data_IF_920437858341
#
_entry.id   IF_920437858341
#
_cell.length_a   1.000
_cell.length_b   1.000
_cell.length_c   1.000
_cell.angle_alpha   90.00
_cell.angle_beta   90.00
_cell.angle_gamma   90.00
#
_symmetry.space_group_name_H-M   'P 1'
#
loop_
_entity.id
_entity.type
_entity.pdbx_description
1 polymer ?
#
# COMPACT_ATOMS: atom_id res chain seq x y z
N UNK A 1 -29.31 8.50 -8.94
CA UNK A 1 -28.44 9.69 -9.69
C UNK A 1 -29.38 11.09 -9.14
N UNK A 2 -29.22 11.48 -8.51
CA UNK A 2 -29.70 12.81 -8.12
C UNK A 2 -29.69 13.75 -9.47
N UNK A 3 -31.22 14.62 -9.67
CA UNK A 3 -30.67 15.57 -10.74
C UNK A 3 -29.78 16.18 -10.78
N UNK A 4 -29.24 17.16 -9.48
CA UNK A 4 -28.31 18.15 -9.36
C UNK A 4 -26.95 17.69 -10.43
N UNK A 5 -26.48 16.17 -10.54
CA UNK A 5 -25.63 15.79 -11.07
C UNK A 5 -25.97 15.47 -12.63
N UNK A 6 -27.09 15.50 -13.41
CA UNK A 6 -26.99 15.07 -14.61
C UNK A 6 -26.70 16.23 -15.70
N UNK A 7 -25.98 15.66 -16.72
CA UNK A 7 -24.99 16.59 -17.31
C UNK A 7 -23.66 17.09 -16.71
N UNK A 8 -23.11 16.38 -15.52
CA UNK A 8 -22.16 16.85 -14.96
C UNK A 8 -21.04 16.17 -15.49
N UNK A 9 -19.91 16.68 -15.76
CA UNK A 9 -18.83 15.62 -16.08
C UNK A 9 -18.21 14.91 -14.96
N UNK A 10 -16.98 14.04 -15.02
CA UNK A 10 -16.51 12.98 -14.48
C UNK A 10 -15.87 13.78 -12.82
N UNK A 11 -14.93 14.81 -13.73
CA UNK A 11 -14.53 15.68 -12.39
C UNK A 11 -15.62 16.20 -11.47
N UNK A 12 -16.32 17.03 -11.87
CA UNK A 12 -17.22 17.89 -10.52
C UNK A 12 -17.95 16.90 -9.99
N UNK A 13 -18.08 15.64 -10.26
CA UNK A 13 -19.18 14.59 -9.76
C UNK A 13 -17.68 14.09 -8.72
N UNK A 14 -16.53 13.62 -8.71
CA UNK A 14 -15.02 13.18 -8.69
C UNK A 14 -15.23 14.26 -7.31
N UNK A 15 -15.15 15.47 -8.06
CA UNK A 15 -14.48 16.93 -6.69
C UNK A 15 -15.88 16.72 -5.43
N UNK A 16 -17.11 16.32 -5.78
CA UNK A 16 -18.42 16.47 -5.16
C UNK A 16 -17.94 15.52 -3.96
N UNK A 17 -17.63 14.05 -4.47
CA UNK A 17 -17.51 12.55 -3.52
C UNK A 17 -16.16 13.70 -2.75
N UNK A 18 -14.86 13.72 -2.78
CA UNK A 18 -13.88 14.08 -1.93
C UNK A 18 -14.23 14.76 -1.03
N UNK A 19 -15.12 15.47 -1.28
CA UNK A 19 -15.96 16.99 -0.32
C UNK A 19 -16.53 16.34 0.95
N UNK A 20 -17.01 15.25 0.24
CA UNK A 20 -18.74 15.04 1.35
C UNK A 20 -17.82 13.15 1.93
N UNK A 21 -17.00 12.67 1.46
CA UNK A 21 -16.59 11.54 1.69
C UNK A 21 -15.78 11.65 3.18
N UNK A 22 -16.34 11.25 4.12
CA UNK A 22 -15.99 10.77 5.39
C UNK A 22 -15.71 9.42 5.85
N UNK A 23 -14.36 9.04 5.97
CA UNK A 23 -13.88 7.45 6.24
C UNK A 23 -13.33 7.83 7.59
N UNK A 24 -13.62 7.40 8.44
CA UNK A 24 -12.59 7.33 9.59
C UNK A 24 -11.84 6.22 9.78
N UNK A 25 -10.39 6.44 10.75
CA UNK A 25 -9.27 5.73 10.75
C UNK A 25 -9.79 4.60 11.85
N UNK A 26 -11.02 3.28 11.81
CA UNK A 26 -11.42 2.87 13.05
C UNK A 26 -11.24 1.39 13.46
N UNK A 27 -9.35 0.87 12.65
CA UNK A 27 -9.75 -0.35 12.79
C UNK A 27 -8.04 -0.19 13.57
N UNK A 28 -8.01 -0.63 14.83
CA UNK A 28 -7.00 -0.71 15.88
C UNK A 28 -5.74 -1.54 15.72
N UNK A 29 -4.48 -1.47 15.45
CA UNK A 29 -3.30 -1.98 15.28
C UNK A 29 -2.62 -2.30 17.00
N UNK A 30 -2.97 -3.38 17.60
CA UNK A 30 -2.40 -3.32 18.93
C UNK A 30 -0.79 -3.55 18.75
N UNK A 31 -0.77 -3.08 20.22
CA UNK A 31 0.58 -4.10 20.68
C UNK A 31 0.67 -5.40 21.00
N UNK A 32 1.91 -5.82 21.36
CA UNK A 32 1.64 -7.10 22.22
C UNK A 32 0.71 -7.21 23.92
N UNK A 33 0.78 -5.41 24.30
CA UNK A 33 0.33 -5.27 25.14
C UNK A 33 -0.75 -4.77 25.08
N UNK A 34 -1.32 -5.28 24.04
CA UNK A 34 -2.99 -4.87 23.97
C UNK A 34 -3.15 -3.44 23.83
N UNK A 35 -2.78 -2.09 23.88
CA UNK A 35 -2.73 -1.14 23.51
C UNK A 35 -2.21 -0.66 22.42
N UNK A 36 -3.26 0.30 21.55
CA UNK A 36 -3.49 0.91 20.20
C UNK A 36 -2.43 1.61 19.99
N UNK A 37 -1.31 1.06 18.80
CA UNK A 37 -0.61 1.36 18.26
C UNK A 37 -0.92 2.13 17.17
N UNK A 38 -1.37 2.38 16.11
CA UNK A 38 -2.20 2.79 15.44
C UNK A 38 -3.00 2.89 15.00
N UNK A 39 -4.13 3.23 14.43
CA UNK A 39 -5.70 2.75 13.58
C UNK A 39 -5.57 3.52 12.46
N UNK A 40 -6.26 2.72 11.14
CA UNK A 40 -6.28 2.50 9.81
C UNK A 40 -7.30 2.51 9.36
N UNK A 41 -8.07 2.90 7.90
CA UNK A 41 -8.99 2.62 7.48
C UNK A 41 -8.94 1.16 6.69
N UNK A 42 -9.65 0.50 6.29
CA UNK A 42 -9.43 -0.33 5.59
C UNK A 42 -10.44 -0.08 4.51
N UNK A 43 -10.20 -1.42 2.96
CA UNK A 43 -10.97 -0.88 1.56
C UNK A 43 -12.72 -1.04 1.87
N UNK A 44 -13.11 -2.23 3.06
CA UNK A 44 -14.41 -2.38 2.70
C UNK A 44 -14.83 -0.98 3.49
N UNK A 45 -14.39 -0.68 4.43
CA UNK A 45 -14.86 0.90 5.52
C UNK A 45 -15.00 2.10 4.23
N UNK A 46 -14.00 2.12 3.10
CA UNK A 46 -13.99 3.08 1.86
C UNK A 46 -15.22 2.77 1.10
N UNK A 47 -15.72 1.91 0.75
CA UNK A 47 -16.34 1.22 -0.04
C UNK A 47 -17.85 1.47 0.70
N UNK A 48 -17.98 1.13 2.03
CA UNK A 48 -19.32 1.17 2.22
C UNK A 48 -19.65 3.04 3.02
N UNK A 49 -18.80 3.60 2.62
CA UNK A 49 -19.12 4.99 3.30
C UNK A 49 -19.51 5.83 1.76
N UNK A 50 -18.81 5.07 0.53
CA UNK A 50 -18.62 6.27 -0.76
C UNK A 50 -19.64 5.74 -1.25
N UNK A 51 -20.32 4.55 -1.38
CA UNK A 51 -21.85 3.61 -1.94
C UNK A 51 -23.25 4.87 -1.73
N UNK A 52 -23.41 5.75 -0.55
CA UNK A 52 -24.44 7.03 -1.10
C UNK A 52 -23.95 7.77 -1.79
N UNK A 53 -22.35 8.63 -1.59
CA UNK A 53 -22.54 9.07 -3.04
C UNK A 53 -21.63 8.65 -4.27
N UNK A 54 -21.80 7.59 -4.55
CA UNK A 54 -21.91 6.88 -5.91
C UNK A 54 -23.31 6.59 -6.32
N UNK A 55 -24.00 6.19 -5.48
CA UNK A 55 -25.73 6.42 -6.00
C UNK A 55 -26.13 8.28 -6.41
N UNK A 56 -25.72 8.75 -5.66
CA UNK A 56 -26.38 10.70 -5.74
C UNK A 56 -25.86 11.37 -7.57
N UNK A 57 -24.36 10.44 -7.45
CA UNK A 57 -23.62 10.92 -8.55
C UNK A 57 -23.61 10.43 -9.91
N UNK A 58 -24.30 9.27 -9.91
CA UNK A 58 -24.61 8.59 -10.60
C UNK A 58 -22.74 7.47 -11.10
N UNK A 59 -22.12 7.74 -10.15
CA UNK A 59 -20.71 6.43 -10.44
C UNK A 59 -20.82 5.31 -10.18
N UNK A 60 -19.76 4.60 -10.66
CA UNK A 60 -19.43 3.38 -10.08
C UNK A 60 -18.12 3.10 -9.51
N UNK A 61 -17.57 2.88 -8.79
CA UNK A 61 -16.41 2.33 -8.51
C UNK A 61 -15.13 0.93 -9.17
N UNK A 62 -14.41 0.46 -9.50
CA UNK A 62 -13.95 -0.70 -9.84
C UNK A 62 -12.39 -0.49 -9.22
N UNK A 63 -12.09 -1.75 -8.40
CA UNK A 63 -10.01 -1.88 -8.16
C UNK A 63 -9.87 -3.01 -9.51
N UNK A 64 -8.85 -2.78 -9.57
CA UNK A 64 -8.32 -3.95 -10.47
C UNK A 64 -6.84 -3.76 -10.49
N UNK A 65 -6.28 -5.00 -10.60
CA UNK A 65 -4.70 -5.20 -10.47
C UNK A 65 -4.32 -5.30 -12.04
N UNK A 66 -3.55 -5.16 -12.32
CA UNK A 66 -2.49 -5.51 -13.43
C UNK A 66 -1.89 -6.78 -13.35
N UNK A 67 -1.41 -7.19 -14.10
CA UNK A 67 -0.09 -8.22 -13.69
C UNK A 67 0.78 -7.89 -12.93
N UNK A 68 1.60 -8.68 -12.22
CA UNK A 68 2.38 -7.97 -11.11
C UNK A 68 3.49 -7.85 -11.76
N UNK A 69 4.19 -6.58 -11.25
CA UNK A 69 5.69 -5.74 -12.09
C UNK A 69 6.19 -6.80 -10.84
N UNK A 70 7.75 -7.32 -11.67
CA UNK A 70 8.44 -7.57 -11.16
C UNK A 70 9.71 -6.82 -11.24
N UNK A 71 10.38 -6.23 -10.26
CA UNK A 71 11.75 -5.38 -10.34
C UNK A 71 13.10 -5.86 -10.65
N UNK A 72 14.23 -5.45 -10.94
CA UNK A 72 15.20 -6.04 -10.75
C UNK A 72 15.14 -7.87 -11.26
N UNK A 73 14.75 -8.05 -12.41
CA UNK A 73 14.19 -9.94 -12.42
C UNK A 73 15.90 -10.43 -13.09
N UNK A 74 16.31 -9.24 -12.75
CA UNK A 74 18.01 -9.67 -13.54
C UNK A 74 19.15 -9.84 -12.59
N UNK A 75 18.57 -9.19 -11.30
CA UNK A 75 19.33 -9.40 -10.01
C UNK A 75 19.18 -10.54 -9.50
N UNK A 76 20.35 -11.11 -9.06
CA UNK A 76 20.42 -12.58 -8.74
C UNK A 76 19.97 -12.36 -7.10
N UNK A 77 19.37 -13.13 -6.67
CA UNK A 77 18.90 -13.22 -4.94
C UNK A 77 19.89 -13.41 -3.91
N UNK A 78 20.27 -12.68 -3.34
CA UNK A 78 20.87 -12.76 -2.21
C UNK A 78 20.46 -12.63 -0.91
N UNK A 79 20.75 -13.81 0.16
CA UNK A 79 20.39 -14.13 1.12
C UNK A 79 20.82 -13.85 2.34
N UNK A 80 20.24 -13.74 3.27
CA UNK A 80 21.04 -13.29 4.83
C UNK A 80 19.89 -14.33 5.96
N UNK A 81 20.94 -14.53 6.60
CA UNK A 81 20.37 -15.50 7.42
C UNK A 81 20.14 -14.70 9.22
N UNK A 82 18.41 -14.66 9.13
CA UNK A 82 17.80 -14.02 10.24
C UNK A 82 17.88 -15.42 11.22
N UNK A 83 18.19 -14.51 12.68
CA UNK A 83 17.69 -15.42 13.66
C UNK A 83 16.19 -14.93 14.17
N UNK A 84 15.33 -15.60 14.31
CA UNK A 84 14.17 -15.66 15.15
C UNK A 84 14.25 -15.18 16.85
N UNK A 85 13.04 -14.98 17.34
CA UNK A 85 13.37 -14.88 19.16
C UNK A 85 13.97 -15.66 19.80
N UNK A 86 13.36 -17.28 19.25
CA UNK A 86 13.33 -18.83 19.52
C UNK A 86 15.05 -19.03 19.18
N UNK A 87 15.54 -18.33 18.44
CA UNK A 87 16.89 -18.98 17.54
C UNK A 87 16.83 -19.72 16.44
N UNK A 88 15.63 -19.86 15.80
CA UNK A 88 15.68 -20.93 14.75
C UNK A 88 16.14 -19.61 13.32
N UNK A 89 16.91 -20.52 13.13
CA UNK A 89 17.84 -19.60 11.85
C UNK A 89 16.74 -19.23 10.61
N UNK A 90 16.62 -18.56 9.56
CA UNK A 90 15.87 -18.33 8.60
C UNK A 90 16.24 -17.56 7.43
N UNK A 91 16.15 -17.65 6.29
CA UNK A 91 16.44 -17.45 4.90
C UNK A 91 15.80 -15.99 4.81
N UNK A 92 16.33 -14.42 4.68
CA UNK A 92 15.78 -13.62 3.74
C UNK A 92 16.56 -13.14 3.06
N UNK A 93 15.42 -12.54 1.71
CA UNK A 93 16.11 -12.04 0.90
C UNK A 93 16.41 -10.53 1.12
N UNK A 94 17.55 -9.90 0.97
CA UNK A 94 18.43 -9.23 1.33
C UNK A 94 18.05 -8.13 -0.32
N UNK A 95 18.81 -9.02 -1.36
CA UNK A 95 18.73 -8.92 -2.74
C UNK A 95 18.51 -9.24 -3.42
N UNK A 96 17.58 -8.63 -4.64
CA UNK A 96 16.81 -9.68 -6.09
C UNK A 96 15.79 -8.81 -6.41
N UNK A 97 15.51 -9.82 -7.45
CA UNK A 97 13.95 -9.58 -7.38
C UNK A 97 12.82 -8.77 -6.43
N UNK A 98 11.62 -7.66 -6.85
CA UNK A 98 10.87 -7.54 -5.73
C UNK A 98 9.63 -7.62 -6.76
N UNK A 99 8.39 -8.28 -6.17
CA UNK A 99 7.16 -8.40 -6.81
C UNK A 99 6.33 -6.98 -6.27
N UNK A 100 5.70 -6.31 -7.22
CA UNK A 100 4.82 -5.54 -6.79
C UNK A 100 3.51 -5.54 -7.30
N UNK A 101 2.63 -5.83 -6.49
CA UNK A 101 1.09 -5.27 -7.06
C UNK A 101 0.78 -4.12 -7.27
N UNK A 102 0.42 -3.73 -8.44
CA UNK A 102 -0.29 -2.62 -8.89
C UNK A 102 -1.92 -2.47 -9.11
N UNK A 103 -2.81 -1.54 -8.42
CA UNK A 103 -3.79 -1.29 -8.22
C UNK A 103 -4.51 -0.48 -8.81
N UNK A 104 -5.01 -0.28 -9.55
CA UNK A 104 -6.32 0.87 -10.24
C UNK A 104 -7.47 0.96 -9.24
N UNK A 105 -7.38 2.05 -9.00
CA UNK A 105 -8.88 2.54 -8.43
C UNK A 105 -9.50 3.56 -9.83
N UNK A 106 -10.40 3.31 -10.15
CA UNK A 106 -11.34 3.50 -11.48
C UNK A 106 -13.07 4.18 -10.70
N UNK A 107 -12.77 5.53 -10.75
CA UNK A 107 -14.42 5.98 -10.97
C UNK A 107 -14.83 6.20 -12.51
N UNK A 108 -16.11 5.66 -12.47
CA UNK A 108 -16.99 5.67 -13.87
C UNK A 108 -18.15 6.43 -13.69
N UNK A 109 -18.53 7.53 -14.36
CA UNK A 109 -19.59 7.78 -14.58
C UNK A 109 -20.52 6.77 -15.42
N UNK A 110 -21.69 6.44 -14.66
CA UNK A 110 -22.57 5.59 -15.85
C UNK A 110 -23.28 6.11 -16.84
N UNK A 111 -23.52 7.39 -17.06
CA UNK A 111 -24.57 7.88 -18.11
C UNK A 111 -23.49 8.07 -19.03
N UNK A 112 -22.01 8.68 -18.95
CA UNK A 112 -21.12 9.24 -19.96
C UNK A 112 -20.38 8.12 -20.78
N UNK A 113 -20.23 6.96 -19.64
CA UNK A 113 -18.73 5.77 -19.46
C UNK A 113 -17.22 7.02 -19.48
N UNK A 114 -17.46 7.85 -19.15
CA UNK A 114 -15.79 8.73 -18.58
C UNK A 114 -15.40 7.87 -17.36
N UNK A 115 -14.26 8.09 -16.96
CA UNK A 115 -13.77 7.58 -15.81
C UNK A 115 -12.05 8.42 -15.77
N UNK A 116 -12.01 8.78 -14.31
CA UNK A 116 -10.87 9.07 -14.13
C UNK A 116 -10.26 7.49 -13.22
N UNK A 117 -8.96 7.89 -13.14
CA UNK A 117 -8.37 6.69 -11.62
C UNK A 117 -7.04 7.20 -11.13
N UNK A 118 -7.13 6.32 -10.17
CA UNK A 118 -5.39 6.47 -9.60
C UNK A 118 -5.18 5.74 -9.15
N UNK A 119 -3.94 5.59 -9.30
CA UNK A 119 -2.54 4.01 -9.43
C UNK A 119 -1.59 4.06 -8.31
N UNK A 120 -1.47 2.79 -7.65
CA UNK A 120 -0.97 2.51 -6.31
C UNK A 120 -0.23 1.49 -6.66
N UNK A 121 0.96 1.25 -5.88
CA UNK A 121 1.53 -0.03 -6.20
C UNK A 121 1.89 -0.90 -4.30
N UNK A 122 1.65 -1.94 -4.22
CA UNK A 122 2.31 -2.34 -2.79
C UNK A 122 3.36 -3.86 -3.46
N UNK A 123 4.53 -3.23 -2.59
CA UNK A 123 5.47 -4.57 -2.37
C UNK A 123 5.10 -5.72 -1.96
N UNK A 124 5.14 -7.03 -2.61
CA UNK A 124 4.82 -8.13 -1.74
C UNK A 124 6.09 -8.31 -1.54
N UNK A 125 5.71 -9.03 -0.02
CA UNK A 125 6.86 -9.46 0.43
C UNK A 125 7.21 -11.42 0.63
N UNK A 126 8.09 -11.85 -0.21
CA UNK A 126 8.42 -13.19 -0.15
C UNK A 126 8.13 -14.47 0.39
N UNK A 127 7.95 -13.72 1.95
CA UNK A 127 7.33 -14.85 2.93
C UNK A 127 6.72 -13.80 4.19
N UNK A 128 5.57 -14.25 4.84
CA UNK A 128 5.10 -14.21 6.28
C UNK A 128 4.74 -15.32 6.67
N UNK A 129 4.90 -14.84 8.53
CA UNK A 129 4.75 -16.07 9.29
C UNK A 129 2.85 -16.50 9.25
N UNK A 130 2.52 -17.49 8.97
CA UNK A 130 1.00 -17.58 9.32
C UNK A 130 0.32 -17.21 7.67
N UNK A 131 0.93 -16.89 6.83
CA UNK A 131 -0.02 -17.04 5.50
C UNK A 131 1.20 -17.54 4.60
N UNK A 132 0.03 -18.27 4.10
CA UNK A 132 -0.05 -18.97 2.31
C UNK A 132 0.61 -17.71 1.15
N UNK A 133 0.89 -18.35 0.16
CA UNK A 133 1.57 -17.69 -0.78
C UNK A 133 0.17 -16.90 -1.26
N UNK A 134 -1.13 -17.59 -1.58
CA UNK A 134 -2.33 -17.16 -1.94
C UNK A 134 -2.93 -16.06 -0.90
N UNK A 135 -3.05 -16.39 0.25
CA UNK A 135 -3.38 -15.25 1.28
C UNK A 135 -2.20 -13.66 1.16
N UNK A 136 -0.97 -13.96 1.10
CA UNK A 136 -0.02 -13.00 1.07
C UNK A 136 -0.77 -11.77 -0.27
N UNK A 137 -0.51 -13.08 -1.29
CA UNK A 137 -0.72 -12.08 -2.85
C UNK A 137 -2.11 -11.20 -2.18
N UNK A 138 -3.18 -11.71 -1.80
CA UNK A 138 -4.69 -11.32 -1.68
C UNK A 138 -4.68 -10.49 -0.68
N UNK A 139 -3.73 -10.11 -0.03
CA UNK A 139 -3.92 -8.97 1.29
C UNK A 139 -2.93 -7.84 0.47
N UNK A 140 -1.88 -8.35 -0.20
CA UNK A 140 -1.18 -7.72 -0.78
C UNK A 140 -1.78 -6.63 -2.36
N UNK A 141 -2.85 -7.37 -3.00
CA UNK A 141 -3.84 -6.98 -3.50
C UNK A 141 -4.66 -5.65 -2.91
N UNK A 142 -5.35 -6.23 -1.62
CA UNK A 142 -6.07 -5.27 -1.17
C UNK A 142 -5.72 -4.32 -0.42
N UNK A 143 -4.31 -4.50 0.17
CA UNK A 143 -2.93 -3.21 0.38
C UNK A 143 -3.23 -2.05 -1.20
N UNK A 144 -2.81 -2.54 -1.85
CA UNK A 144 -2.78 -1.89 -2.90
C UNK A 144 -3.65 -0.65 -3.36
N UNK A 145 -5.29 -2.10 -3.72
CA UNK A 145 -6.10 -1.51 -3.54
C UNK A 145 -6.65 0.16 -2.64
N UNK A 146 -6.39 -0.16 -1.35
CA UNK A 146 -6.79 0.37 -0.58
C UNK A 146 -6.24 2.05 -0.91
N UNK A 147 -5.22 1.80 -0.74
CA UNK A 147 -4.10 3.20 -1.38
C UNK A 147 -4.81 3.82 -2.51
N UNK A 148 -5.00 2.98 -3.96
CA UNK A 148 -5.40 3.60 -4.78
C UNK A 148 -6.68 4.25 -4.46
N UNK A 149 -7.88 3.73 -3.68
CA UNK A 149 -9.24 4.51 -3.41
C UNK A 149 -8.67 5.46 -2.69
N UNK A 150 -8.04 5.45 -1.86
CA UNK A 150 -7.93 6.76 -0.54
C UNK A 150 -7.02 7.35 -1.43
N UNK A 151 -6.04 7.48 -2.55
CA UNK A 151 -5.36 8.79 -3.47
C UNK A 151 -6.82 9.46 -4.59
N UNK A 152 -7.54 8.21 -5.09
CA UNK A 152 -8.46 8.82 -5.41
C UNK A 152 -9.72 10.14 -5.62
N UNK A 153 -10.25 9.12 -4.09
CA UNK A 153 -10.89 10.09 -3.23
C UNK A 153 -10.55 11.03 -2.71
N UNK A 154 -9.07 11.56 -2.98
CA UNK A 154 -8.18 12.23 -1.43
C UNK A 154 -8.40 12.04 -0.17
N UNK A 155 -8.83 10.67 0.21
CA UNK A 155 -8.55 10.32 1.96
C UNK A 155 -6.81 10.82 2.32
N UNK A 156 -6.62 11.54 3.51
CA UNK A 156 -6.11 12.05 3.99
C UNK A 156 -5.10 10.96 4.61
N UNK A 157 -3.94 10.72 4.62
CA UNK A 157 -2.91 10.10 4.78
C UNK A 157 -2.24 10.05 6.56
N UNK A 158 -2.51 11.52 6.78
CA UNK A 158 -1.59 12.05 7.55
C UNK A 158 -1.19 11.46 9.07
N UNK A 159 -1.73 10.10 9.44
CA UNK A 159 -1.88 9.34 10.69
C UNK A 159 -1.94 8.04 9.99
N UNK A 160 -0.94 7.52 8.87
CA UNK A 160 -0.66 6.12 8.06
C UNK A 160 0.48 5.63 9.31
N UNK A 161 1.15 4.55 8.92
CA UNK A 161 2.11 3.66 9.85
C UNK A 161 3.48 4.54 9.56
N UNK A 162 3.97 4.71 7.99
CA UNK A 162 5.14 5.82 7.64
C UNK A 162 5.50 7.08 8.72
N UNK A 163 4.08 7.93 9.14
CA UNK A 163 4.20 8.85 9.71
C UNK A 163 4.54 8.41 11.64
N UNK A 164 4.16 7.52 11.73
CA UNK A 164 4.60 6.92 13.23
C UNK A 164 5.91 5.81 13.14
N UNK A 165 6.30 5.27 12.19
CA UNK A 165 7.72 4.73 11.75
C UNK A 165 8.78 5.98 11.93
N UNK A 166 8.58 6.89 11.25
CA UNK A 166 9.18 8.47 11.40
C UNK A 166 9.15 8.60 12.93
N UNK A 167 8.21 9.21 13.96
CA UNK A 167 8.59 8.72 15.36
C UNK A 167 9.03 7.83 16.05
N UNK A 168 8.96 6.51 15.67
CA UNK A 168 9.66 5.60 16.29
C UNK A 168 11.25 5.24 15.91
N UNK A 169 11.65 6.39 14.33
CA UNK A 169 13.06 6.47 14.31
C UNK A 169 13.60 8.11 14.87
N UNK A 170 13.01 8.86 15.49
CA UNK A 170 12.99 9.96 16.66
C UNK A 170 14.36 9.04 17.11
N UNK A 171 15.72 9.92 17.30
CA UNK A 171 16.67 9.21 17.91
C UNK A 171 16.71 9.67 19.47
N UNK A 172 16.13 7.93 20.15
CA UNK A 172 16.02 7.79 21.25
C UNK A 172 17.78 7.82 21.64
N UNK A 173 17.57 8.50 22.44
CA UNK A 173 19.14 8.64 23.30
C UNK A 173 19.32 8.16 24.04
N UNK A 174 20.11 6.70 23.89
CA UNK A 174 20.53 5.63 24.01
C UNK A 174 20.44 4.29 23.76
N UNK A 175 20.45 4.28 22.26
CA UNK A 175 20.11 3.25 21.78
C UNK A 175 21.17 2.78 20.68
N UNK A 176 21.74 1.54 20.72
CA UNK A 176 22.56 0.52 19.93
C UNK A 176 22.27 1.11 17.97
N UNK A 177 23.26 1.77 17.72
CA UNK A 177 23.65 2.15 16.34
C UNK A 177 22.67 0.79 15.49
N UNK A 178 21.81 0.60 15.08
CA UNK A 178 21.75 -0.57 13.87
C UNK A 178 22.43 0.06 12.69
N UNK A 179 24.13 -0.44 12.63
CA UNK A 179 24.68 -0.51 11.39
C UNK A 179 24.17 -1.81 10.32
N UNK A 180 22.92 -1.66 10.05
CA UNK A 180 22.36 -2.72 8.70
C UNK A 180 22.89 -2.50 7.39
N UNK A 181 23.55 -1.20 6.92
CA UNK A 181 24.34 -0.44 5.63
C UNK A 181 26.12 -1.11 5.95
N UNK A 182 26.24 -0.96 6.95
CA UNK A 182 27.79 -1.32 7.63
C UNK A 182 28.02 -2.56 7.19
N UNK A 183 27.35 -3.46 7.79
CA UNK A 183 27.62 -5.49 7.52
C UNK A 183 27.41 -5.77 6.76
N UNK A 184 27.59 -5.03 5.34
CA UNK A 184 26.97 -5.89 3.92
C UNK A 184 27.33 -4.44 2.78
N UNK A 185 28.29 -3.53 3.43
CA UNK A 185 28.60 -2.71 2.20
C UNK A 185 29.24 -3.38 1.16
N UNK A 186 30.27 -4.31 1.00
CA UNK A 186 30.66 -4.98 0.48
C UNK A 186 30.08 -6.09 -0.48
N UNK A 187 29.08 -6.39 0.01
CA UNK A 187 27.53 -7.25 -1.22
C UNK A 187 26.88 -6.16 -2.01
N UNK A 188 27.25 -5.08 -1.20
CA UNK A 188 26.19 -3.92 -1.99
C UNK A 188 26.74 -3.43 -3.35
N UNK A 189 28.27 -2.97 -3.13
CA UNK A 189 29.34 -2.31 -3.94
C UNK A 189 29.53 -3.48 -5.07
N UNK A 190 29.52 -4.77 -4.63
CA UNK A 190 30.09 -5.67 -5.85
C UNK A 190 28.52 -5.76 -6.72
N UNK A 191 27.51 -5.38 -6.41
CA UNK A 191 26.37 -5.73 -7.26
C UNK A 191 26.31 -4.12 -8.14
N UNK A 192 26.75 -2.89 -7.58
CA UNK A 192 26.60 -1.88 -8.31
C UNK A 192 27.86 -1.92 -9.19
N UNK A 193 28.37 -2.74 -9.32
CA UNK A 193 29.79 -2.66 -10.49
C UNK A 193 29.70 -3.60 -11.72
N UNK A 194 28.52 -4.36 -11.68
CA UNK A 194 27.72 -4.77 -12.38
C UNK A 194 26.43 -4.46 -13.36
N UNK A 195 26.29 -3.09 -13.18
CA UNK A 195 25.33 -2.49 -14.30
C UNK A 195 25.93 -1.89 -14.93
N UNK A 196 25.54 -2.00 -16.06
CA UNK A 196 26.30 -1.57 -17.31
C UNK A 196 25.44 0.05 -17.34
N UNK A 197 26.67 0.63 -17.55
CA UNK A 197 26.25 2.18 -17.80
C UNK A 197 25.34 2.51 -19.50
N UNK A 198 24.15 2.44 -19.44
CA UNK A 198 23.40 2.92 -20.31
C UNK A 198 23.65 4.94 -20.99
#
# INVERSE_FOLDING_TARGET
MDETFKGAGIQAKLSYIQVNLRVPKDQDVKNWKGQTQYQYRNLASIFEKVKPLLEQTGCNIKIVDDPPLVVGADIAPVFDNVKDKNGNVTQRQILGPRIYIRAHAILTDIETGESVEAVRNARETEWRTGMDPAQLTGATSSYAGKYAAEALFGLDGSDDADALAAKENAPRTGGVKRTYFGQHKDAIAAAQDEVPNF
#
